data_IF_500390777959
#
_entry.id   IF_500390777959
#
_cell.length_a   1.000
_cell.length_b   1.000
_cell.length_c   1.000
_cell.angle_alpha   90.00
_cell.angle_beta   90.00
_cell.angle_gamma   90.00
#
_symmetry.space_group_name_H-M   'P 1'
#
loop_
_entity.id
_entity.type
_entity.pdbx_description
1 polymer ?
#
# COMPACT_ATOMS: atom_id res chain seq x y z
N UNK A 1 -19.12 25.40 15.83
CA UNK A 1 -19.17 24.01 14.98
C UNK A 1 -17.91 24.49 14.08
N UNK A 2 -16.87 22.53 14.22
CA UNK A 2 -15.60 23.03 13.48
C UNK A 2 -16.31 22.24 12.30
N UNK A 3 -15.83 23.11 11.15
CA UNK A 3 -15.98 22.45 9.41
C UNK A 3 -14.68 21.51 9.64
N UNK A 4 -14.57 20.47 9.98
CA UNK A 4 -13.87 19.62 9.47
C UNK A 4 -13.67 19.46 8.03
N UNK A 5 -13.08 20.62 7.37
CA UNK A 5 -12.58 19.99 5.61
C UNK A 5 -12.00 18.97 5.99
N UNK A 6 -12.88 17.92 5.29
CA UNK A 6 -12.12 17.17 4.47
C UNK A 6 -11.08 17.39 3.87
N UNK A 7 -10.19 17.58 3.97
CA UNK A 7 -8.95 17.58 2.96
C UNK A 7 -9.13 15.96 2.42
N UNK A 8 -9.85 15.42 1.28
CA UNK A 8 -9.80 14.39 0.27
C UNK A 8 -8.37 14.42 0.39
N UNK A 9 -6.83 13.88 1.39
CA UNK A 9 -5.55 14.09 0.78
C UNK A 9 -5.51 13.28 -0.22
N UNK A 10 -5.11 13.92 -1.60
CA UNK A 10 -4.91 12.82 -2.82
C UNK A 10 -4.20 12.32 -2.65
N UNK A 11 -4.20 10.58 -2.91
CA UNK A 11 -3.07 9.78 -2.70
C UNK A 11 -2.09 10.03 -3.76
N UNK A 12 -0.96 10.42 -2.94
CA UNK A 12 0.42 10.00 -3.84
C UNK A 12 0.48 9.31 -5.05
N UNK A 13 1.09 9.27 -5.93
CA UNK A 13 1.34 8.26 -6.80
C UNK A 13 1.96 6.97 -6.51
N UNK A 14 2.70 6.84 -5.84
CA UNK A 14 3.27 5.60 -5.46
C UNK A 14 2.70 4.91 -4.71
N UNK A 15 1.60 5.39 -3.76
CA UNK A 15 0.35 4.64 -2.90
C UNK A 15 -0.51 4.51 -4.19
N UNK A 16 -1.11 5.09 -5.10
CA UNK A 16 -2.08 4.43 -5.90
C UNK A 16 -1.53 3.29 -6.70
N UNK A 17 -0.11 3.37 -7.23
CA UNK A 17 0.56 2.23 -7.88
C UNK A 17 0.24 1.23 -6.90
N UNK A 18 1.16 0.99 -5.85
CA UNK A 18 0.71 0.32 -4.80
C UNK A 18 -0.25 -0.44 -4.54
N UNK A 19 -1.58 0.42 -3.89
CA UNK A 19 -2.79 0.50 -3.90
C UNK A 19 -3.60 -0.61 -5.70
N UNK A 20 -3.10 -0.01 -6.46
CA UNK A 20 -3.56 -0.79 -7.95
C UNK A 20 -3.19 -2.36 -8.13
N UNK A 21 -2.22 -2.37 -7.04
CA UNK A 21 -1.39 -3.63 -7.12
C UNK A 21 -2.38 -4.65 -6.19
N UNK A 22 -2.85 -4.45 -5.41
CA UNK A 22 -3.55 -4.69 -4.00
C UNK A 22 -4.76 -5.13 -4.46
N UNK A 23 -5.30 -4.27 -5.12
CA UNK A 23 -7.10 -4.10 -5.84
C UNK A 23 -7.06 -5.36 -6.86
N UNK A 24 -6.27 -5.47 -7.11
CA UNK A 24 -6.28 -6.42 -8.87
C UNK A 24 -5.94 -7.35 -8.86
N UNK A 25 -5.31 -7.50 -7.54
CA UNK A 25 -4.42 -9.12 -6.92
C UNK A 25 -5.92 -9.72 -7.33
N UNK A 26 -5.66 -11.04 -7.76
CA UNK A 26 -6.88 -12.48 -8.00
C UNK A 26 -6.94 -13.00 -6.79
N UNK A 27 -6.08 -12.41 -5.89
CA UNK A 27 -5.94 -13.69 -4.60
C UNK A 27 -6.63 -12.54 -3.16
N UNK A 28 -6.97 -12.90 -2.15
CA UNK A 28 -7.46 -11.93 -0.99
C UNK A 28 -5.81 -11.50 -0.64
N UNK A 29 -4.89 -12.48 -0.66
CA UNK A 29 -3.84 -11.89 -0.42
C UNK A 29 -2.51 -12.26 -1.19
N UNK A 30 -1.59 -11.21 -1.58
CA UNK A 30 -0.69 -11.06 -2.16
C UNK A 30 0.66 -11.06 -1.53
N UNK A 31 1.39 -11.51 -2.27
CA UNK A 31 2.96 -11.09 -1.33
C UNK A 31 3.60 -9.62 -1.61
N UNK A 32 4.82 -9.20 -0.88
CA UNK A 32 5.53 -8.29 -1.23
C UNK A 32 6.32 -8.54 -2.30
N UNK A 33 7.23 -9.51 -2.43
CA UNK A 33 7.67 -10.15 -3.52
C UNK A 33 6.65 -10.24 -5.02
N UNK A 34 5.81 -10.04 -5.17
CA UNK A 34 4.82 -10.87 -5.94
C UNK A 34 4.25 -8.72 -6.20
N UNK A 35 4.06 -8.06 -5.07
CA UNK A 35 3.68 -6.61 -5.95
C UNK A 35 4.95 -6.37 -6.22
N UNK A 36 6.82 -6.03 -5.63
CA UNK A 36 7.43 -5.27 -6.08
C UNK A 36 7.53 -5.96 -7.77
N UNK A 37 7.55 -6.94 -8.31
CA UNK A 37 7.63 -8.01 -9.31
C UNK A 37 6.75 -7.11 -10.12
N UNK A 38 5.32 -7.35 -9.88
CA UNK A 38 4.51 -6.63 -10.85
C UNK A 38 4.67 -5.26 -10.74
N UNK A 39 5.51 -4.00 -10.08
CA UNK A 39 5.99 -2.76 -9.93
C UNK A 39 6.97 -2.71 -10.92
N UNK A 40 7.90 -4.20 -10.72
CA UNK A 40 9.62 -4.12 -11.98
C UNK A 40 10.43 -3.25 -10.67
N UNK A 41 10.42 -3.72 -9.77
CA UNK A 41 11.32 -3.26 -8.55
C UNK A 41 11.92 -4.89 -8.47
N UNK A 42 13.23 -4.84 -8.37
CA UNK A 42 13.93 -5.70 -7.18
C UNK A 42 13.65 -5.74 -6.26
N UNK A 43 13.89 -7.42 -5.64
CA UNK A 43 13.35 -7.47 -4.31
C UNK A 43 14.77 -7.52 -3.18
N UNK A 44 14.85 -6.33 -2.86
CA UNK A 44 15.45 -5.70 -2.21
C UNK A 44 15.26 -5.43 -0.84
N UNK A 45 16.34 -5.64 0.38
CA UNK A 45 15.33 -4.55 1.93
C UNK A 45 14.94 -3.60 1.76
N UNK A 46 15.38 -2.52 0.61
CA UNK A 46 14.75 -1.01 0.65
C UNK A 46 13.78 -0.69 0.04
N UNK A 47 13.70 -2.06 -0.80
CA UNK A 47 12.23 -2.31 -1.76
C UNK A 47 11.32 -2.63 -1.03
N UNK A 48 11.28 -3.46 0.08
CA UNK A 48 10.14 -3.94 0.48
C UNK A 48 9.93 -3.32 2.09
N UNK A 49 11.14 -2.97 2.36
CA UNK A 49 10.69 -1.33 3.32
C UNK A 49 9.64 -0.28 2.69
N UNK A 50 10.04 0.22 1.73
CA UNK A 50 9.31 0.75 0.77
C UNK A 50 7.96 0.33 1.07
N UNK A 51 7.23 -0.76 0.35
CA UNK A 51 6.26 -1.66 0.15
C UNK A 51 5.75 -1.73 1.46
N UNK A 52 6.24 -2.00 2.39
CA UNK A 52 6.02 -2.22 4.03
C UNK A 52 5.14 -1.07 4.49
N UNK A 53 6.04 0.59 4.31
CA UNK A 53 5.69 1.92 4.43
C UNK A 53 4.26 2.32 3.94
N UNK A 54 4.39 2.00 2.02
CA UNK A 54 2.99 2.19 1.43
C UNK A 54 1.74 1.71 2.09
N UNK A 55 1.91 0.72 2.85
CA UNK A 55 1.33 -0.23 2.99
C UNK A 55 0.33 0.36 4.20
N UNK A 56 1.59 0.70 5.20
CA UNK A 56 0.86 1.36 6.48
C UNK A 56 0.38 2.55 6.37
N UNK A 57 1.05 3.45 5.19
CA UNK A 57 0.31 4.79 5.19
C UNK A 57 -1.36 4.45 4.69
N UNK A 58 -1.21 3.66 3.85
CA UNK A 58 -2.81 3.26 3.08
C UNK A 58 -3.73 3.01 4.00
N UNK A 59 -2.98 1.91 4.94
CA UNK A 59 -4.26 1.76 5.78
C UNK A 59 -4.36 2.85 7.19
N UNK A 60 -3.25 3.58 7.65
CA UNK A 60 -3.31 4.61 9.00
C UNK A 60 -3.80 5.49 9.15
N UNK A 61 -3.30 6.19 7.35
CA UNK A 61 -3.23 7.90 7.27
C UNK A 61 -4.86 7.64 6.52
N UNK A 62 -4.65 6.72 4.89
CA UNK A 62 -5.78 6.76 3.98
C UNK A 62 -6.88 5.94 4.52
N UNK A 63 -7.00 5.17 5.26
CA UNK A 63 -8.06 4.11 6.05
C UNK A 63 -8.31 3.27 5.01
N UNK A 64 -7.58 2.19 4.12
CA UNK A 64 -7.50 1.74 3.49
C UNK A 64 -8.02 0.40 3.98
N UNK A 65 -9.05 -0.38 4.51
CA UNK A 65 -9.23 -1.87 4.73
C UNK A 65 -7.85 -2.70 4.25
N UNK A 66 -6.97 -2.30 4.28
CA UNK A 66 -5.96 -3.39 3.91
C UNK A 66 -4.79 -3.81 5.14
N UNK A 67 -5.22 -5.07 5.54
CA UNK A 67 -4.58 -5.90 6.51
C UNK A 67 -2.71 -6.17 6.05
N UNK A 68 -1.76 -6.20 7.07
CA UNK A 68 -0.74 -6.93 6.37
C UNK A 68 -0.46 -8.08 7.63
N UNK A 69 -0.10 -9.20 6.97
CA UNK A 69 0.12 -10.10 8.08
C UNK A 69 1.41 -10.53 8.16
N UNK A 70 1.96 -10.55 8.92
CA UNK A 70 3.58 -10.51 9.62
C UNK A 70 3.59 -11.77 9.92
N UNK A 71 4.04 -12.99 9.18
CA UNK A 71 4.67 -13.98 9.41
C UNK A 71 6.21 -13.59 9.48
N UNK A 72 6.36 -13.68 11.06
CA UNK A 72 8.12 -13.79 11.32
C UNK A 72 8.82 -15.34 11.25
#
# INVERSE_FOLDING_TARGET
MKEVKEKVQELPDEHRLVLNVIINAPNKYITKEKMLNQLGYEKTSSNERWIRRIISELSTIYAYPIGCNYSS
#
